data_IF_198420633285
#
_entry.id   IF_198420633285
#
_cell.length_a   1.000
_cell.length_b   1.000
_cell.length_c   1.000
_cell.angle_alpha   90.00
_cell.angle_beta   90.00
_cell.angle_gamma   90.00
#
_symmetry.space_group_name_H-M   'P 1'
#
loop_
_entity.id
_entity.type
_entity.pdbx_description
1 polymer ?
#
# COMPACT_ATOMS: atom_id res chain seq x y z
N UNK A 1 -4.25 8.61 -10.42
CA UNK A 1 -2.54 9.05 -9.77
C UNK A 1 -1.81 8.50 -9.83
N UNK A 2 -0.60 9.59 -10.36
CA UNK A 2 0.91 9.04 -10.91
C UNK A 2 1.66 8.30 -9.40
N UNK A 3 1.85 7.15 -9.66
CA UNK A 3 2.87 6.48 -8.56
C UNK A 3 3.90 7.90 -8.75
N UNK A 4 4.32 7.54 -6.54
CA UNK A 4 5.52 8.30 -6.40
C UNK A 4 6.25 7.56 -6.91
N UNK A 5 7.43 8.25 -7.38
CA UNK A 5 8.94 7.20 -7.73
C UNK A 5 9.83 8.16 -7.20
N UNK A 6 11.02 7.35 -6.64
CA UNK A 6 12.57 7.51 -6.72
C UNK A 6 12.88 8.02 -8.14
N UNK A 7 14.42 8.19 -8.46
CA UNK A 7 14.89 7.73 -9.64
C UNK A 7 15.13 6.72 -10.14
N UNK A 8 14.19 6.34 -11.89
CA UNK A 8 14.72 5.07 -12.54
C UNK A 8 16.59 4.86 -12.82
N UNK A 9 16.61 4.00 -12.46
CA UNK A 9 17.94 3.85 -13.07
C UNK A 9 18.12 2.23 -14.04
N UNK A 10 18.91 2.09 -15.06
CA UNK A 10 19.17 0.49 -15.50
C UNK A 10 19.74 -0.23 -14.65
N UNK A 11 19.56 -1.35 -14.10
CA UNK A 11 20.11 -2.59 -13.37
C UNK A 11 21.29 -2.64 -13.84
N UNK A 12 22.52 -2.10 -13.02
CA UNK A 12 24.12 -2.38 -13.49
C UNK A 12 24.25 -4.19 -13.87
N UNK A 13 23.55 -5.14 -13.49
CA UNK A 13 23.43 -6.80 -13.46
C UNK A 13 22.77 -7.37 -14.75
N UNK A 14 21.86 -6.49 -15.20
CA UNK A 14 21.01 -6.77 -16.53
C UNK A 14 20.14 -5.28 -17.04
N UNK A 15 21.20 -4.81 -18.33
CA UNK A 15 21.07 -3.87 -19.17
C UNK A 15 19.55 -3.48 -19.58
N UNK A 16 18.75 -4.69 -19.81
CA UNK A 16 17.36 -4.58 -20.23
C UNK A 16 16.12 -4.22 -19.12
N UNK A 17 16.59 -4.33 -17.84
CA UNK A 17 15.93 -4.46 -16.56
C UNK A 17 15.92 -2.72 -16.11
N UNK A 18 15.09 -2.40 -15.71
CA UNK A 18 14.80 -0.50 -15.01
C UNK A 18 14.35 -1.11 -13.50
N UNK A 19 15.31 -0.21 -12.91
CA UNK A 19 15.10 -0.39 -11.29
C UNK A 19 14.70 0.92 -10.65
N UNK A 20 13.68 1.02 -9.35
CA UNK A 20 13.60 2.21 -8.47
C UNK A 20 13.33 1.52 -7.07
N UNK A 21 13.87 1.94 -6.26
CA UNK A 21 14.38 1.67 -4.80
C UNK A 21 12.61 1.95 -4.53
N UNK A 22 12.58 3.18 -4.82
CA UNK A 22 11.10 3.04 -3.90
C UNK A 22 9.94 3.36 -4.77
N UNK A 23 8.83 3.10 -5.20
CA UNK A 23 7.51 2.99 -5.61
C UNK A 23 6.55 3.14 -4.82
N UNK A 24 5.71 4.15 -4.76
CA UNK A 24 4.30 4.14 -4.11
C UNK A 24 3.26 3.99 -4.89
N UNK A 25 2.67 3.20 -4.92
CA UNK A 25 1.24 2.97 -5.59
C UNK A 25 -0.02 2.96 -4.10
N UNK A 26 -0.98 3.38 -4.88
CA UNK A 26 -2.53 3.10 -4.21
C UNK A 26 -3.55 2.66 -5.42
N UNK A 27 -3.62 1.51 -5.32
CA UNK A 27 -5.22 1.73 -6.21
C UNK A 27 -6.22 -0.09 -5.67
N UNK A 28 -6.75 -0.28 -6.78
CA UNK A 28 -7.63 -1.34 -6.35
C UNK A 28 -7.02 -2.86 -6.67
N UNK A 29 -6.97 -3.63 -5.83
CA UNK A 29 -6.85 -5.27 -6.53
C UNK A 29 -7.65 -5.92 -7.64
N UNK A 30 -6.93 -6.06 -9.00
CA UNK A 30 -7.74 -6.40 -9.77
C UNK A 30 -7.78 -8.07 -9.91
N UNK A 31 -7.83 -8.28 -8.84
CA UNK A 31 -7.98 -10.53 -8.11
C UNK A 31 -7.71 -10.96 -7.09
N UNK A 32 -7.87 -11.45 -6.42
CA UNK A 32 -7.68 -12.36 -5.43
C UNK A 32 -6.07 -12.70 -5.41
N UNK A 33 -5.55 -12.34 -4.12
CA UNK A 33 -3.85 -12.65 -4.24
C UNK A 33 -3.85 -14.49 -4.58
N UNK A 34 -2.87 -14.76 -4.90
CA UNK A 34 -2.56 -16.03 -5.29
C UNK A 34 -1.61 -16.40 -4.18
N UNK A 35 -1.29 -17.25 -3.47
CA UNK A 35 -0.54 -17.44 -2.28
C UNK A 35 0.72 -19.11 -2.95
N UNK A 36 1.60 -18.70 -3.21
CA UNK A 36 2.43 -19.45 -3.62
C UNK A 36 3.96 -19.87 -2.56
N UNK A 37 4.60 -21.15 -2.89
CA UNK A 37 5.79 -21.19 -2.41
C UNK A 37 6.86 -21.13 -3.16
N UNK A 38 8.02 -20.69 -2.84
CA UNK A 38 9.26 -20.37 -3.70
C UNK A 38 9.84 -22.05 -3.64
N UNK A 39 10.72 -22.38 -4.61
CA UNK A 39 11.42 -23.48 -4.80
C UNK A 39 12.56 -23.43 -3.63
N UNK A 40 12.24 -24.27 -2.78
CA UNK A 40 13.58 -24.50 -1.48
C UNK A 40 15.16 -25.42 -2.18
N UNK A 41 16.38 -24.78 -1.50
CA UNK A 41 17.53 -25.45 -2.02
C UNK A 41 17.69 -26.17 -0.61
N UNK A 42 18.75 -26.63 -0.76
CA UNK A 42 19.75 -27.37 0.67
C UNK A 42 19.88 -26.58 1.38
N UNK A 43 19.72 -25.24 1.54
CA UNK A 43 20.32 -24.26 2.59
C UNK A 43 19.14 -23.13 2.66
N UNK A 44 17.75 -23.49 1.60
CA UNK A 44 16.83 -22.28 2.24
C UNK A 44 15.60 -23.23 1.62
N UNK A 45 14.46 -23.11 3.24
CA UNK A 45 13.56 -23.33 2.92
C UNK A 45 12.67 -23.15 2.32
N UNK A 46 11.37 -23.66 1.34
CA UNK A 46 10.51 -22.98 1.02
C UNK A 46 10.13 -21.86 1.28
N UNK A 47 9.99 -20.51 1.15
CA UNK A 47 9.02 -19.77 1.76
C UNK A 47 7.69 -18.71 0.79
N UNK A 48 6.70 -18.79 1.69
CA UNK A 48 5.38 -18.22 1.44
C UNK A 48 5.93 -16.86 0.07
N UNK A 49 5.18 -17.04 -1.15
CA UNK A 49 5.36 -15.70 -2.18
C UNK A 49 3.86 -15.59 -2.10
N UNK A 50 3.15 -14.20 -2.26
CA UNK A 50 1.82 -13.74 -2.08
C UNK A 50 2.11 -12.82 -3.57
N UNK A 51 1.19 -13.17 -4.47
CA UNK A 51 1.45 -12.00 -6.19
C UNK A 51 -0.08 -11.84 -6.22
N UNK A 52 -0.23 -10.54 -6.41
CA UNK A 52 -1.84 -10.15 -7.27
C UNK A 52 -1.57 -8.93 -8.22
N UNK A 53 -2.05 -8.67 -8.55
CA UNK A 53 -2.17 -7.15 -9.74
C UNK A 53 -3.45 -6.18 -9.06
N UNK A 54 -2.20 -4.78 -8.91
CA UNK A 54 -3.36 -3.56 -8.79
C UNK A 54 -3.61 -3.15 -9.79
N UNK A 55 -4.87 -2.52 -10.10
CA UNK A 55 -5.20 -1.52 -11.34
C UNK A 55 -4.52 -0.14 -10.68
N UNK A 56 -3.48 0.57 -10.78
CA UNK A 56 -3.22 2.26 -10.39
C UNK A 56 -3.63 3.33 -11.76
N UNK A 57 -3.39 4.52 -11.54
CA UNK A 57 -4.56 4.77 -13.02
C UNK A 57 -5.01 4.52 -13.40
N UNK A 58 -5.55 5.34 -14.57
CA UNK A 58 -6.30 4.96 -15.57
C UNK A 58 -5.79 4.09 -16.35
N UNK A 59 -6.04 2.50 -15.90
CA UNK A 59 -6.15 1.16 -16.52
C UNK A 59 -5.07 0.76 -16.73
N UNK A 60 -3.74 0.94 -15.29
CA UNK A 60 -2.46 1.04 -15.50
C UNK A 60 -2.38 -0.29 -14.16
N UNK A 61 -1.62 -1.23 -14.88
CA UNK A 61 -1.69 -2.83 -13.89
C UNK A 61 -0.23 -2.71 -13.76
N UNK A 62 -0.16 -3.43 -12.45
CA UNK A 62 1.31 -3.38 -11.69
C UNK A 62 1.37 -5.09 -11.15
N UNK A 63 2.04 -6.03 -11.24
CA UNK A 63 2.05 -7.09 -10.36
C UNK A 63 2.68 -6.84 -9.32
N UNK A 64 2.15 -7.66 -8.58
CA UNK A 64 2.61 -6.68 -7.00
C UNK A 64 3.30 -8.06 -6.43
N UNK A 65 4.47 -8.92 -5.40
CA UNK A 65 5.04 -9.32 -5.46
C UNK A 65 4.94 -9.51 -3.44
N UNK A 66 5.52 -10.04 -2.66
CA UNK A 66 5.45 -10.30 -1.27
C UNK A 66 6.70 -11.61 -0.96
N UNK A 67 7.47 -11.62 -0.46
CA UNK A 67 7.93 -12.86 0.10
C UNK A 67 8.70 -13.11 0.69
N UNK A 68 8.89 -14.23 1.59
CA UNK A 68 8.94 -14.79 3.23
C UNK A 68 8.01 -14.29 4.04
N UNK A 69 8.25 -14.86 5.27
CA UNK A 69 7.62 -14.74 6.62
C UNK A 69 7.66 -13.32 7.35
N UNK A 70 7.29 -12.51 6.62
CA UNK A 70 7.27 -10.89 7.12
C UNK A 70 5.63 -10.70 7.52
N UNK A 71 5.51 -9.61 8.29
CA UNK A 71 4.24 -8.82 8.83
C UNK A 71 3.45 -8.61 7.38
N UNK A 72 4.52 -8.18 6.16
CA UNK A 72 3.75 -7.90 5.18
C UNK A 72 3.36 -8.31 4.15
N UNK A 73 3.84 -10.13 4.03
CA UNK A 73 3.20 -11.18 3.53
C UNK A 73 2.22 -11.45 3.94
N UNK A 74 2.18 -11.64 5.00
CA UNK A 74 0.62 -11.99 6.20
C UNK A 74 -0.15 -10.76 6.04
N UNK A 75 -0.25 -9.52 5.33
CA UNK A 75 -1.53 -8.75 5.29
C UNK A 75 -1.49 -9.25 3.95
N UNK A 76 -0.84 -8.94 3.00
CA UNK A 76 -0.84 -9.60 1.81
C UNK A 76 -1.76 -10.77 1.19
N UNK A 77 -2.05 -11.73 1.84
CA UNK A 77 -2.29 -12.84 1.86
C UNK A 77 -3.79 -12.48 2.17
N UNK A 78 -4.18 -11.47 2.54
CA UNK A 78 -5.71 -10.91 2.85
C UNK A 78 -6.34 -9.99 1.93
N UNK A 79 -5.37 -10.01 0.81
CA UNK A 79 -5.96 -8.94 0.08
C UNK A 79 -7.04 -10.15 -0.96
N UNK A 80 -8.35 -8.87 -1.23
CA UNK A 80 -9.00 -9.70 -2.19
C UNK A 80 -9.57 -8.90 -3.19
N UNK A 81 -10.07 -9.53 -4.25
CA UNK A 81 -10.23 -8.08 -5.74
C UNK A 81 -11.45 -7.54 -5.19
N UNK A 82 -11.00 -6.03 -5.39
CA UNK A 82 -11.88 -5.02 -4.83
C UNK A 82 -11.00 -4.25 -3.99
N UNK A 83 -10.76 -4.99 -3.10
CA UNK A 83 -9.94 -3.98 -1.91
C UNK A 83 -9.29 -2.84 -2.79
N UNK A 84 -9.11 -1.53 -1.91
CA UNK A 84 -8.03 -0.68 -2.48
C UNK A 84 -6.58 -1.09 -1.32
N UNK A 85 -5.99 -0.85 -1.67
CA UNK A 85 -4.53 -0.93 -1.56
C UNK A 85 -3.27 0.05 -1.43
N UNK A 86 -2.36 0.45 -0.49
CA UNK A 86 -1.23 1.12 -0.56
C UNK A 86 -0.32 0.32 -0.38
N UNK A 87 0.74 0.53 -1.36
CA UNK A 87 1.61 0.12 -0.85
C UNK A 87 2.88 0.67 -1.69
N UNK A 88 3.77 0.27 -0.97
CA UNK A 88 5.11 0.88 -0.85
C UNK A 88 6.23 -0.12 -1.41
N UNK A 89 7.21 -0.12 -2.14
CA UNK A 89 8.67 -0.78 -2.78
C UNK A 89 8.93 -0.80 -3.59
N UNK A 90 10.21 -1.79 -3.84
CA UNK A 90 11.05 -1.87 -5.36
C UNK A 90 10.49 -2.02 -6.35
N UNK A 91 10.30 -1.06 -7.23
CA UNK A 91 10.04 -1.42 -8.61
C UNK A 91 10.75 -2.08 -9.45
N UNK A 92 10.34 -3.06 -10.36
CA UNK A 92 11.48 -3.12 -11.66
C UNK A 92 10.54 -3.64 -12.84
N UNK A 93 11.54 -3.12 -14.23
CA UNK A 93 10.56 -3.25 -15.46
C UNK A 93 11.48 -4.25 -15.94
N UNK A 94 11.00 -5.50 -17.04
CA UNK A 94 12.22 -6.16 -17.81
C UNK A 94 11.61 -6.33 -19.23
N UNK A 95 11.73 -5.81 -19.63
CA UNK A 95 11.43 -5.99 -21.54
C UNK A 95 11.60 -7.40 -21.96
N UNK A 96 10.55 -7.95 -22.86
CA UNK A 96 10.62 -9.36 -22.95
C UNK A 96 9.81 -9.55 -24.30
N UNK A 97 10.01 -9.87 -24.98
CA UNK A 97 9.81 -10.66 -26.56
C UNK A 97 8.32 -11.70 -26.66
N UNK A 98 7.36 -11.54 -26.90
CA UNK A 98 6.32 -12.64 -26.90
C UNK A 98 6.16 -13.63 -27.82
N UNK A 99 5.83 -14.32 -27.35
CA UNK A 99 5.50 -15.97 -28.30
C UNK A 99 4.99 -14.87 -30.37
N UNK A 100 4.37 -13.68 -29.79
CA UNK A 100 4.10 -13.40 -31.39
C UNK A 100 5.32 -12.71 -31.70
N UNK A 101 6.32 -12.35 -31.56
CA UNK A 101 7.36 -11.28 -31.70
C UNK A 101 7.32 -9.66 -30.96
N UNK A 102 6.25 -9.13 -30.53
CA UNK A 102 6.52 -8.29 -29.68
C UNK A 102 6.74 -7.84 -28.89
N UNK A 103 7.66 -6.57 -29.06
CA UNK A 103 7.97 -6.46 -27.66
C UNK A 103 7.07 -5.67 -26.46
N UNK A 104 7.43 -6.49 -25.38
CA UNK A 104 6.55 -6.19 -23.87
C UNK A 104 7.43 -5.98 -22.54
N UNK A 105 6.88 -5.35 -21.67
CA UNK A 105 7.37 -5.17 -20.35
C UNK A 105 6.63 -5.66 -19.87
N UNK A 106 7.21 -6.50 -18.30
CA UNK A 106 6.76 -7.06 -17.12
C UNK A 106 7.34 -5.81 -15.98
N UNK A 107 6.16 -5.39 -15.88
CA UNK A 107 6.41 -4.31 -14.38
C UNK A 107 6.20 -5.19 -13.44
N UNK A 108 6.96 -4.82 -11.84
CA UNK A 108 6.60 -5.41 -10.66
C UNK A 108 7.28 -5.13 -9.25
N UNK A 109 6.24 -5.30 -8.42
CA UNK A 109 6.65 -4.13 -7.54
C UNK A 109 7.08 -5.15 -6.39
N UNK A 110 7.91 -5.01 -5.84
CA UNK A 110 8.12 -6.47 -4.65
C UNK A 110 8.00 -5.08 -3.42
N UNK A 111 6.58 -5.77 -2.27
CA UNK A 111 6.60 -5.06 -1.17
C UNK A 111 7.29 -5.03 -0.42
N UNK A 112 7.85 -3.55 0.04
CA UNK A 112 8.10 -3.40 1.51
C UNK A 112 7.59 -2.89 2.73
N UNK A 113 6.16 -2.38 2.06
CA UNK A 113 4.87 -1.79 3.15
C UNK A 113 3.72 -1.83 1.96
N UNK A 114 2.57 -2.46 2.81
CA UNK A 114 1.47 -2.37 2.59
C UNK A 114 0.17 -2.37 3.40
N UNK A 115 -0.70 -1.60 3.16
CA UNK A 115 -2.29 -1.38 3.97
C UNK A 115 -3.08 -1.73 3.07
N UNK A 116 -4.27 -2.56 3.35
CA UNK A 116 -5.33 -2.51 2.58
C UNK A 116 -6.73 -1.57 3.67
N UNK A 117 -6.69 -0.61 2.59
CA UNK A 117 -7.77 0.41 2.71
C UNK A 117 -9.40 0.01 3.02
N UNK A 118 -9.89 0.92 3.93
CA UNK A 118 -11.21 0.41 4.25
C UNK A 118 -12.20 1.66 3.19
N UNK A 119 -12.65 1.17 3.13
CA UNK A 119 -14.34 2.12 2.51
C UNK A 119 -14.13 3.39 2.82
N UNK A 120 -14.26 4.32 1.95
CA UNK A 120 -14.37 6.00 2.11
C UNK A 120 -12.48 6.02 2.20
N UNK A 121 -11.90 5.85 1.99
CA UNK A 121 -10.64 6.01 2.00
C UNK A 121 -9.96 6.94 0.87
N UNK A 122 -10.53 6.59 -0.28
CA UNK A 122 -10.49 7.05 -1.49
C UNK A 122 -10.89 8.62 -1.18
N UNK A 123 -12.01 8.99 -1.06
CA UNK A 123 -12.43 10.61 -0.33
C UNK A 123 -11.37 11.07 1.04
N UNK A 124 -10.82 10.50 1.45
CA UNK A 124 -10.17 11.00 2.50
C UNK A 124 -8.78 10.92 2.15
N UNK A 125 -8.21 10.10 1.39
CA UNK A 125 -7.30 10.55 0.51
C UNK A 125 -7.04 12.11 -0.55
N UNK A 126 -8.45 12.04 -0.89
CA UNK A 126 -8.24 13.44 -2.04
C UNK A 126 -8.45 14.56 -1.20
N UNK A 127 -8.92 14.76 0.39
CA UNK A 127 -9.21 15.04 0.78
C UNK A 127 -7.51 16.12 1.31
N UNK A 128 -7.18 14.83 1.76
CA UNK A 128 -5.60 14.94 2.63
C UNK A 128 -4.97 15.92 1.41
N UNK A 129 -5.00 15.17 0.09
CA UNK A 129 -3.92 15.84 -1.20
C UNK A 129 -4.47 17.33 -0.76
N UNK A 130 -5.66 17.81 -0.87
CA UNK A 130 -6.25 19.12 -1.44
C UNK A 130 -5.93 19.74 0.21
N UNK A 131 -5.65 19.19 1.07
CA UNK A 131 -5.17 20.16 1.98
C UNK A 131 -3.99 20.48 1.82
N UNK A 132 -2.89 19.20 1.68
CA UNK A 132 -1.42 19.79 1.58
C UNK A 132 -1.47 20.33 0.09
N UNK A 133 -1.98 20.13 -1.16
CA UNK A 133 -1.87 21.48 -2.07
C UNK A 133 -2.63 22.92 -1.47
N UNK A 134 -3.64 23.15 -0.62
CA UNK A 134 -3.51 24.49 -0.10
C UNK A 134 -2.67 25.03 0.95
N UNK A 135 -2.00 24.29 1.74
CA UNK A 135 -1.30 24.45 2.82
C UNK A 135 0.05 24.79 2.06
N UNK A 136 0.92 23.97 0.50
CA UNK A 136 1.91 24.71 -0.02
C UNK A 136 1.69 25.64 -0.80
N UNK A 137 0.33 25.98 -1.31
CA UNK A 137 0.01 27.00 -1.92
C UNK A 137 0.17 28.76 -1.16
N UNK A 138 -0.51 28.16 0.27
CA UNK A 138 -0.14 29.60 1.45
C UNK A 138 1.51 29.50 1.54
N UNK A 139 2.16 29.46 1.34
CA UNK A 139 3.19 29.23 1.65
C UNK A 139 4.21 29.97 0.70
N UNK A 140 3.43 30.26 -0.61
CA UNK A 140 3.83 31.21 -1.47
C UNK A 140 4.63 30.70 -2.88
N UNK A 141 5.16 31.65 -3.91
CA UNK A 141 5.66 30.96 -4.86
C UNK A 141 6.96 30.84 -5.09
N UNK A 142 6.99 29.60 -5.23
CA UNK A 142 7.76 28.18 -6.06
C UNK A 142 8.75 28.65 -6.83
N UNK A 143 9.88 29.18 -6.88
CA UNK A 143 10.60 29.42 -8.24
C UNK A 143 11.35 27.96 -8.75
N UNK A 144 11.52 27.03 -7.60
CA UNK A 144 11.88 25.80 -8.52
C UNK A 144 10.62 24.73 -8.43
N UNK A 145 10.79 24.22 -9.30
CA UNK A 145 9.76 22.72 -8.78
C UNK A 145 10.01 21.57 -8.07
N UNK A 146 11.60 21.62 -7.77
CA UNK A 146 11.55 20.79 -6.45
C UNK A 146 11.63 21.16 -5.15
N UNK A 147 11.69 22.28 -4.91
CA UNK A 147 10.90 23.40 -3.95
C UNK A 147 9.80 22.94 -3.55
N UNK A 148 8.69 23.19 -4.36
CA UNK A 148 7.54 22.77 -4.28
C UNK A 148 6.95 21.38 -4.13
N UNK A 149 7.55 20.37 -4.78
CA UNK A 149 7.47 19.29 -4.65
C UNK A 149 7.80 18.56 -2.94
N UNK A 150 8.87 19.45 -2.65
CA UNK A 150 9.52 19.01 -1.34
C UNK A 150 8.22 19.45 -0.16
N UNK A 151 7.75 20.87 -0.37
CA UNK A 151 6.93 21.61 0.29
C UNK A 151 5.24 20.20 0.62
N UNK A 152 4.81 20.09 -0.64
CA UNK A 152 3.92 19.66 -1.00
C UNK A 152 3.91 17.90 -0.23
N UNK A 153 4.87 17.14 -0.39
CA UNK A 153 4.89 15.75 -0.10
C UNK A 153 4.79 15.88 1.62
N UNK A 154 5.61 17.18 2.53
CA UNK A 154 5.85 17.58 3.75
C UNK A 154 4.22 17.25 4.12
N UNK A 155 3.53 18.62 3.31
CA UNK A 155 2.18 18.89 3.79
C UNK A 155 0.85 17.53 3.94
N UNK A 156 1.84 16.72 2.40
CA UNK A 156 0.69 15.72 2.26
C UNK A 156 0.50 14.37 3.27
N UNK A 157 2.57 14.18 3.86
CA UNK A 157 2.47 12.96 4.27
C UNK A 157 1.87 13.81 5.94
N UNK A 158 1.59 14.36 6.52
CA UNK A 158 1.42 15.17 7.84
C UNK A 158 0.08 15.22 7.63
N UNK A 159 -0.87 15.52 6.68
CA UNK A 159 -2.20 15.37 6.54
C UNK A 159 -2.56 14.12 6.44
N UNK A 160 -2.22 13.13 6.01
CA UNK A 160 -2.28 11.53 5.79
C UNK A 160 -2.24 10.57 6.91
N UNK A 161 -0.76 10.97 7.63
CA UNK A 161 -0.73 10.56 8.91
C UNK A 161 -1.61 11.01 10.01
N UNK A 162 -2.43 12.23 9.83
CA UNK A 162 -3.78 12.53 10.84
C UNK A 162 -4.55 12.28 10.30
N UNK A 163 -4.69 11.86 9.29
CA UNK A 163 -6.05 10.73 8.78
C UNK A 163 -5.97 9.96 9.10
N UNK A 164 -4.52 8.93 9.17
CA UNK A 164 -4.71 7.51 9.26
C UNK A 164 -4.90 7.06 11.13
N UNK A 165 -4.49 8.25 11.62
CA UNK A 165 -4.90 8.87 13.36
C UNK A 165 -6.18 8.44 13.64
N UNK A 166 -7.02 9.53 12.63
CA UNK A 166 -8.70 10.02 12.70
C UNK A 166 -9.23 8.70 12.61
N UNK A 167 -8.89 7.79 11.61
CA UNK A 167 -9.55 6.46 11.07
C UNK A 167 -9.39 5.21 12.10
N UNK A 168 -8.08 5.61 13.13
CA UNK A 168 -7.76 4.59 13.79
C UNK A 168 -8.44 4.41 15.07
N UNK A 169 -8.68 5.72 15.64
CA UNK A 169 -9.69 6.57 17.14
C UNK A 169 -11.00 6.01 16.45
N UNK A 170 -11.32 5.67 15.79
CA UNK A 170 -12.87 5.51 15.25
C UNK A 170 -13.89 3.81 15.58
N UNK A 171 -12.02 3.11 15.79
CA UNK A 171 -12.55 1.78 15.87
C UNK A 171 -12.56 1.18 17.21
N UNK A 172 -11.71 2.21 18.34
CA UNK A 172 -11.55 1.57 19.56
C UNK A 172 -13.21 1.34 20.08
N UNK A 173 -13.29 0.59 20.34
CA UNK A 173 -14.85 -0.43 21.10
C UNK A 173 -15.09 0.35 22.11
N UNK A 174 -16.02 1.44 22.13
CA UNK A 174 -16.38 2.25 23.64
C UNK A 174 -16.59 0.97 24.44
N UNK A 175 -16.17 1.41 25.72
CA UNK A 175 -15.80 0.55 27.15
C UNK A 175 -17.43 0.34 27.14
N UNK A 176 -17.06 -1.57 27.09
CA UNK A 176 -18.68 -1.88 27.46
C UNK A 176 -19.10 -0.93 28.77
N UNK A 177 -20.29 -0.95 29.44
CA UNK A 177 -20.47 -0.16 30.07
C UNK A 177 -21.08 -1.81 30.55
N UNK A 178 -20.60 -1.36 32.19
CA UNK A 178 -20.68 -2.29 33.45
C UNK A 178 -21.98 -2.73 33.74
N UNK A 179 -22.52 -3.26 33.55
CA UNK A 179 -24.09 -3.53 33.67
C UNK A 179 -23.45 -3.83 35.48
N UNK A 180 -23.99 -2.53 36.02
CA UNK A 180 -24.06 -2.72 37.58
C UNK A 180 -25.18 -3.48 38.05
N UNK A 181 -24.67 -5.07 38.14
CA UNK A 181 -25.83 -5.88 38.53
C UNK A 181 -26.67 -5.49 40.21
N UNK A 182 -27.53 -4.67 39.95
CA UNK A 182 -28.09 -4.75 40.76
C UNK A 182 -28.53 -5.63 42.02
N UNK A 183 -28.31 -6.18 43.29
CA UNK A 183 -28.23 -7.43 43.88
C UNK A 183 -29.56 -7.76 44.01
N UNK A 184 -29.98 -9.20 43.43
CA UNK A 184 -30.87 -9.76 43.99
C UNK A 184 -30.93 -10.18 45.27
N UNK A 185 -31.44 -9.45 46.32
CA UNK A 185 -31.72 -9.84 48.00
C UNK A 185 -32.51 -11.49 47.74
N UNK A 186 -32.65 -12.28 48.08
CA UNK A 186 -32.52 -13.88 48.10
C UNK A 186 -32.74 -13.60 50.04
N UNK A 187 -33.85 -13.39 50.49
CA UNK A 187 -34.62 -13.77 51.51
C UNK A 187 -34.67 -15.46 51.41
N UNK A 188 -34.19 -15.85 52.47
CA UNK A 188 -34.32 -17.42 53.23
C UNK A 188 -35.24 -16.91 54.19
N UNK A 189 -36.99 -17.24 53.88
CA UNK A 189 -37.52 -17.87 54.93
C UNK A 189 -37.34 -19.44 55.01
N UNK A 190 -37.62 -19.51 56.59
CA UNK A 190 -37.14 -20.72 57.43
C UNK A 190 -38.60 -21.16 57.10
#
# INVERSE_FOLDING_TARGET
MRPITSKIVKDPKDPKREVCETMVIWGKASRDMKLEYTKGSETSPPKPKVTFGVCYEDKRFMNVISVGECQQTNIAQRVKKGNYVLIAGRWSSKAYTNKNGESKTWDELRIDYIEILKDGFREAVSDAMADALASTMEQGYFKEKADFTRAFNRAFVGAFWDLCQSMQAEEEPEPAEEETGEGADYELSI
#
